data_IF_175843250861
#
_entry.id   IF_175843250861
#
_cell.length_a   1.000
_cell.length_b   1.000
_cell.length_c   1.000
_cell.angle_alpha   90.00
_cell.angle_beta   90.00
_cell.angle_gamma   90.00
#
_symmetry.space_group_name_H-M   'P 1'
#
loop_
_entity.id
_entity.type
_entity.pdbx_description
1 polymer ?
#
# COMPACT_ATOMS: atom_id res chain seq x y z
N UNK A 1 -57.16 -14.58 -87.38
CA UNK A 1 -56.37 -13.24 -86.48
C UNK A 1 -56.79 -13.68 -85.12
N UNK A 2 -57.79 -14.14 -85.18
CA UNK A 2 -57.92 -13.78 -83.37
C UNK A 2 -57.46 -15.38 -82.01
N UNK A 3 -57.05 -16.38 -82.85
CA UNK A 3 -56.22 -17.04 -82.77
C UNK A 3 -54.92 -17.21 -82.06
N UNK A 4 -54.34 -16.58 -83.08
CA UNK A 4 -52.54 -16.23 -82.73
C UNK A 4 -52.63 -14.70 -82.08
N UNK A 5 -53.80 -14.00 -81.34
CA UNK A 5 -53.62 -13.36 -80.50
C UNK A 5 -53.49 -13.88 -79.07
N UNK A 6 -54.58 -14.94 -78.78
CA UNK A 6 -54.72 -15.66 -77.79
C UNK A 6 -53.50 -16.00 -76.92
N UNK A 7 -52.73 -17.11 -77.84
CA UNK A 7 -51.64 -17.69 -78.00
C UNK A 7 -50.74 -16.50 -77.03
N UNK A 8 -50.17 -15.42 -77.66
CA UNK A 8 -49.54 -14.23 -77.33
C UNK A 8 -49.84 -13.78 -75.77
N UNK A 9 -51.18 -14.16 -75.75
CA UNK A 9 -51.44 -13.36 -74.23
C UNK A 9 -51.45 -14.45 -73.32
N UNK A 10 -51.62 -15.56 -73.56
CA UNK A 10 -51.28 -16.95 -72.65
C UNK A 10 -49.43 -16.78 -72.46
N UNK A 11 -48.63 -16.89 -73.17
CA UNK A 11 -47.43 -16.35 -73.45
C UNK A 11 -47.01 -15.30 -72.47
N UNK A 12 -47.44 -14.43 -72.70
CA UNK A 12 -47.36 -13.30 -72.04
C UNK A 12 -47.94 -13.72 -70.05
N UNK A 13 -48.64 -14.05 -70.06
CA UNK A 13 -49.31 -14.36 -68.47
C UNK A 13 -48.33 -15.58 -68.17
N UNK A 14 -47.74 -16.63 -68.54
CA UNK A 14 -47.10 -17.33 -68.94
C UNK A 14 -45.60 -16.62 -67.70
N UNK A 15 -45.08 -15.70 -68.55
CA UNK A 15 -43.81 -15.14 -68.51
C UNK A 15 -44.20 -14.40 -67.06
N UNK A 16 -45.23 -13.29 -67.32
CA UNK A 16 -45.05 -12.47 -66.02
C UNK A 16 -45.45 -13.41 -64.56
N UNK A 17 -46.45 -14.35 -64.54
CA UNK A 17 -46.38 -15.56 -64.03
C UNK A 17 -44.85 -15.90 -63.53
N UNK A 18 -43.78 -16.52 -64.17
CA UNK A 18 -42.57 -16.86 -63.81
C UNK A 18 -41.64 -15.84 -63.49
N UNK A 19 -41.98 -14.73 -63.71
CA UNK A 19 -41.40 -13.60 -63.16
C UNK A 19 -41.44 -12.89 -61.49
N UNK A 20 -43.04 -13.26 -61.03
CA UNK A 20 -43.52 -12.94 -59.73
C UNK A 20 -43.12 -14.68 -58.76
N UNK A 21 -42.96 -15.58 -59.26
CA UNK A 21 -42.16 -17.32 -58.75
C UNK A 21 -40.99 -16.27 -58.79
N UNK A 22 -40.03 -16.60 -59.32
CA UNK A 22 -38.69 -15.78 -59.43
C UNK A 22 -38.30 -15.03 -58.62
N UNK A 23 -39.13 -13.96 -57.99
CA UNK A 23 -39.11 -12.74 -57.58
C UNK A 23 -39.35 -13.09 -55.44
N UNK A 24 -40.34 -14.52 -55.71
CA UNK A 24 -41.20 -14.81 -54.31
C UNK A 24 -39.66 -15.83 -53.64
N UNK A 25 -39.13 -16.48 -54.77
CA UNK A 25 -37.84 -18.00 -54.45
C UNK A 25 -36.86 -17.16 -54.07
N UNK A 26 -36.24 -15.63 -54.62
CA UNK A 26 -35.14 -14.94 -54.47
C UNK A 26 -35.34 -14.16 -52.70
N UNK A 27 -36.11 -13.89 -52.41
CA UNK A 27 -36.98 -13.10 -51.01
C UNK A 27 -36.78 -14.39 -50.63
N UNK A 28 -37.01 -15.64 -50.36
CA UNK A 28 -37.06 -17.16 -49.95
C UNK A 28 -35.66 -17.21 -49.26
N UNK A 29 -34.65 -17.03 -50.55
CA UNK A 29 -33.62 -17.71 -50.47
C UNK A 29 -32.80 -16.58 -49.96
N UNK A 30 -33.20 -15.50 -49.65
CA UNK A 30 -32.04 -14.00 -48.57
C UNK A 30 -33.02 -14.40 -47.09
N UNK A 31 -34.28 -14.58 -46.95
CA UNK A 31 -34.80 -14.91 -45.45
C UNK A 31 -34.06 -16.18 -44.88
N UNK A 32 -33.95 -16.85 -45.64
CA UNK A 32 -33.29 -18.44 -45.41
C UNK A 32 -31.73 -18.08 -45.09
N UNK A 33 -31.18 -17.29 -45.70
CA UNK A 33 -29.59 -16.62 -45.41
C UNK A 33 -29.36 -16.06 -44.01
N UNK A 34 -30.58 -15.16 -43.55
CA UNK A 34 -30.64 -14.29 -42.78
C UNK A 34 -30.68 -14.98 -41.87
N UNK A 35 -31.58 -15.78 -41.84
CA UNK A 35 -31.94 -16.94 -40.29
C UNK A 35 -30.98 -17.96 -40.41
N UNK A 36 -30.30 -18.54 -40.89
CA UNK A 36 -29.12 -18.78 -40.67
C UNK A 36 -28.08 -18.42 -40.59
N UNK A 37 -27.42 -17.03 -40.61
CA UNK A 37 -26.85 -16.02 -39.68
C UNK A 37 -26.99 -15.83 -38.57
N UNK A 38 -28.31 -15.10 -38.56
CA UNK A 38 -28.82 -15.41 -37.27
C UNK A 38 -29.04 -16.57 -36.24
N UNK A 39 -28.99 -17.59 -36.35
CA UNK A 39 -28.99 -19.16 -36.11
C UNK A 39 -27.54 -19.36 -35.56
N UNK A 40 -26.28 -18.91 -36.38
CA UNK A 40 -25.06 -19.31 -36.04
C UNK A 40 -24.13 -18.40 -34.70
N UNK A 41 -24.95 -17.07 -35.26
CA UNK A 41 -24.91 -15.77 -33.65
C UNK A 41 -25.49 -16.50 -32.37
N UNK A 42 -26.59 -16.74 -32.51
CA UNK A 42 -27.45 -17.58 -31.45
C UNK A 42 -26.61 -18.52 -30.59
N UNK A 43 -25.56 -19.18 -31.40
CA UNK A 43 -24.83 -20.52 -31.15
C UNK A 43 -23.68 -19.94 -30.87
N UNK A 44 -22.71 -18.71 -31.42
CA UNK A 44 -22.10 -18.24 -30.81
C UNK A 44 -21.79 -17.37 -29.27
N UNK A 45 -22.97 -16.76 -29.32
CA UNK A 45 -23.14 -16.12 -28.00
C UNK A 45 -23.86 -16.67 -27.08
N UNK A 46 -24.58 -17.84 -27.29
CA UNK A 46 -24.58 -19.17 -26.48
C UNK A 46 -23.42 -20.13 -25.77
N UNK A 47 -22.77 -20.20 -26.45
CA UNK A 47 -21.11 -20.64 -26.22
C UNK A 47 -20.42 -19.47 -25.49
N UNK A 48 -20.36 -18.03 -26.05
CA UNK A 48 -19.56 -17.24 -24.98
C UNK A 48 -19.97 -16.65 -23.50
N UNK A 49 -21.50 -17.26 -23.37
CA UNK A 49 -22.05 -16.63 -22.19
C UNK A 49 -21.67 -17.92 -21.81
N UNK A 50 -21.80 -19.20 -21.97
CA UNK A 50 -21.67 -20.47 -21.24
C UNK A 50 -19.69 -20.56 -20.62
N UNK A 51 -19.17 -19.91 -21.39
CA UNK A 51 -18.03 -19.97 -20.93
C UNK A 51 -17.42 -18.31 -19.57
N UNK A 52 -18.69 -17.30 -20.04
CA UNK A 52 -18.19 -16.40 -18.58
C UNK A 52 -18.61 -16.98 -17.81
N UNK A 53 -19.82 -17.90 -17.37
CA UNK A 53 -20.48 -18.06 -16.75
C UNK A 53 -19.30 -19.39 -15.80
N UNK A 54 -18.53 -19.78 -16.48
CA UNK A 54 -17.08 -20.80 -15.81
C UNK A 54 -16.36 -20.06 -15.39
N UNK A 55 -15.92 -18.76 -16.08
CA UNK A 55 -15.02 -17.93 -15.47
C UNK A 55 -15.52 -17.09 -14.60
N UNK A 56 -16.61 -16.82 -14.55
CA UNK A 56 -16.99 -16.14 -13.25
C UNK A 56 -17.17 -16.78 -12.24
N UNK A 57 -17.32 -18.25 -12.57
CA UNK A 57 -17.40 -19.44 -11.00
C UNK A 57 -15.85 -19.14 -10.53
N UNK A 58 -15.11 -19.23 -11.59
CA UNK A 58 -14.00 -19.40 -10.77
C UNK A 58 -13.51 -17.81 -10.57
N UNK A 59 -13.50 -16.81 -10.95
CA UNK A 59 -13.44 -15.57 -9.71
C UNK A 59 -14.60 -15.26 -9.02
N UNK A 60 -15.56 -15.77 -8.27
CA UNK A 60 -15.93 -15.62 -7.35
C UNK A 60 -15.78 -16.64 -6.16
N UNK A 61 -14.65 -17.19 -6.48
CA UNK A 61 -14.33 -18.01 -5.36
C UNK A 61 -13.24 -16.56 -4.19
N UNK A 62 -13.75 -15.75 -4.56
CA UNK A 62 -13.46 -14.15 -3.73
C UNK A 62 -13.90 -15.13 -1.73
N UNK A 63 -14.62 -15.80 -1.77
CA UNK A 63 -14.98 -16.89 -0.62
C UNK A 63 -13.86 -17.46 -0.21
N UNK A 64 -13.35 -18.11 -1.10
CA UNK A 64 -12.29 -19.10 -0.76
C UNK A 64 -10.63 -18.22 -0.46
N UNK A 65 -10.81 -17.48 -1.52
CA UNK A 65 -9.48 -16.31 -1.16
C UNK A 65 -9.86 -15.60 -0.03
N UNK A 66 -11.18 -14.90 0.62
CA UNK A 66 -10.87 -14.64 1.83
C UNK A 66 -10.64 -15.49 2.95
N UNK A 67 -11.20 -17.27 2.83
CA UNK A 67 -11.05 -18.16 4.21
C UNK A 67 -9.00 -18.48 4.09
N UNK A 68 -8.47 -18.80 2.75
CA UNK A 68 -7.17 -18.29 2.83
C UNK A 68 -6.71 -17.42 3.32
N UNK A 69 -6.90 -16.20 3.25
CA UNK A 69 -6.31 -14.74 3.77
C UNK A 69 -6.37 -14.89 5.17
N UNK A 70 -7.26 -14.85 5.67
CA UNK A 70 -7.70 -15.01 7.00
C UNK A 70 -7.22 -16.33 7.71
N UNK A 71 -6.94 -17.22 7.21
CA UNK A 71 -5.95 -18.40 7.72
C UNK A 71 -4.54 -18.23 7.58
N UNK A 72 -4.39 -17.65 6.60
CA UNK A 72 -2.43 -16.75 6.31
C UNK A 72 -2.33 -16.00 7.73
N UNK A 73 -3.45 -14.58 8.10
CA UNK A 73 -3.43 -14.01 9.25
C UNK A 73 -3.09 -14.64 10.46
N UNK A 74 -4.40 -15.29 10.48
CA UNK A 74 -3.85 -15.55 12.33
C UNK A 74 -2.71 -16.87 12.37
N UNK A 75 -1.95 -17.63 11.17
CA UNK A 75 -0.86 -18.27 11.72
C UNK A 75 0.07 -17.11 11.86
N UNK A 76 0.43 -16.01 10.94
CA UNK A 76 1.31 -14.87 10.91
C UNK A 76 0.94 -14.47 12.52
N UNK A 77 -0.31 -14.01 13.25
CA UNK A 77 -0.31 -13.65 14.62
C UNK A 77 0.08 -14.46 15.72
N UNK A 78 -0.22 -15.66 15.45
CA UNK A 78 0.35 -16.90 16.01
C UNK A 78 2.12 -16.76 16.21
N UNK A 79 2.91 -16.69 15.10
CA UNK A 79 4.10 -16.74 14.98
C UNK A 79 4.58 -15.62 15.53
N UNK A 80 3.81 -14.47 15.23
CA UNK A 80 3.92 -13.00 15.71
C UNK A 80 3.90 -13.19 17.16
N UNK A 81 3.37 -13.85 17.77
CA UNK A 81 2.64 -13.75 19.75
C UNK A 81 4.01 -14.57 20.10
N UNK A 82 4.17 -15.95 19.39
CA UNK A 82 5.78 -16.61 20.27
C UNK A 82 6.86 -16.11 20.12
N UNK A 83 7.23 -15.42 18.62
CA UNK A 83 8.35 -14.64 19.02
C UNK A 83 8.40 -13.34 19.72
N UNK A 84 6.99 -12.18 19.56
CA UNK A 84 6.87 -11.62 21.03
C UNK A 84 7.58 -11.95 22.50
N UNK A 85 6.94 -13.36 22.76
CA UNK A 85 7.26 -13.87 24.00
C UNK A 85 8.77 -14.11 24.19
N UNK A 86 9.39 -14.57 22.89
CA UNK A 86 10.89 -14.87 23.15
C UNK A 86 12.07 -13.57 22.92
N UNK A 87 11.44 -12.40 22.40
CA UNK A 87 12.19 -11.53 22.24
C UNK A 87 12.02 -11.03 23.81
N UNK A 88 10.68 -11.04 24.75
CA UNK A 88 10.70 -10.82 25.91
C UNK A 88 11.45 -11.02 26.80
N UNK A 89 11.82 -12.69 26.83
CA UNK A 89 12.67 -13.21 27.79
C UNK A 89 14.08 -13.00 27.13
N UNK A 90 14.56 -12.99 26.00
CA UNK A 90 15.69 -12.35 25.72
C UNK A 90 16.26 -11.14 26.43
N UNK A 91 15.65 -10.16 26.60
CA UNK A 91 15.74 -9.16 26.97
C UNK A 91 15.35 -9.24 27.97
N UNK A 92 15.16 -9.90 29.08
CA UNK A 92 15.41 -10.66 30.75
C UNK A 92 16.73 -10.77 30.95
N UNK A 93 17.06 -11.65 30.38
CA UNK A 93 18.64 -12.26 30.24
C UNK A 93 19.24 -11.01 29.69
N UNK A 94 19.17 -10.01 28.56
CA UNK A 94 20.15 -9.10 28.03
C UNK A 94 20.22 -8.01 29.66
N UNK A 95 19.12 -7.40 30.26
CA UNK A 95 19.13 -6.77 31.80
C UNK A 95 19.72 -7.56 32.47
N UNK A 96 19.86 -8.68 32.84
CA UNK A 96 20.84 -9.68 33.52
C UNK A 96 22.30 -9.33 33.57
N UNK A 97 22.51 -10.19 32.15
CA UNK A 97 23.88 -9.91 31.58
C UNK A 97 24.18 -8.49 32.07
N UNK A 98 23.96 -7.27 31.55
CA UNK A 98 24.19 -5.91 31.51
C UNK A 98 24.08 -5.45 33.13
N UNK A 99 23.28 -5.98 34.25
CA UNK A 99 23.81 -5.63 35.46
C UNK A 99 24.84 -6.38 36.21
N UNK A 100 25.07 -7.58 35.47
CA UNK A 100 26.34 -8.05 36.34
C UNK A 100 27.66 -7.40 35.60
N UNK A 101 27.49 -7.03 34.24
CA UNK A 101 29.19 -6.32 33.16
C UNK A 101 29.24 -5.02 34.17
N UNK A 102 28.08 -4.41 34.84
CA UNK A 102 28.08 -3.17 35.66
C UNK A 102 28.71 -3.46 36.54
N UNK A 103 28.53 -4.75 37.45
CA UNK A 103 28.91 -4.70 38.41
C UNK A 103 30.17 -5.22 38.61
N UNK A 104 30.97 -5.58 37.73
CA UNK A 104 32.13 -6.39 37.12
C UNK A 104 33.38 -5.43 37.13
N UNK A 105 32.81 -3.94 35.81
CA UNK A 105 33.07 -2.83 35.79
C UNK A 105 33.44 -2.27 37.22
N UNK A 106 32.50 -2.08 37.80
CA UNK A 106 32.72 -1.44 39.51
C UNK A 106 33.91 -2.05 39.96
N UNK A 107 33.72 -3.35 40.01
CA UNK A 107 34.77 -4.21 40.66
C UNK A 107 36.25 -3.91 40.31
N UNK A 108 36.12 -3.84 38.84
CA UNK A 108 37.22 -3.59 38.20
C UNK A 108 38.49 -2.13 38.36
N UNK A 109 37.13 -1.51 38.29
CA UNK A 109 37.23 -0.06 38.85
C UNK A 109 38.23 0.26 40.06
N UNK A 110 37.62 -0.21 40.91
CA UNK A 110 38.11 -0.69 42.39
C UNK A 110 39.27 -1.37 42.88
N UNK A 111 39.26 -2.21 41.49
CA UNK A 111 41.24 -2.93 41.95
C UNK A 111 42.11 -2.15 41.37
N UNK A 112 41.91 -1.38 40.07
CA UNK A 112 42.94 -0.67 39.13
C UNK A 112 43.35 0.53 40.73
N UNK A 113 42.50 0.92 41.15
CA UNK A 113 42.86 2.31 42.35
C UNK A 113 43.59 1.38 43.38
N UNK A 114 43.59 -0.13 43.97
CA UNK A 114 44.34 -0.27 44.58
C UNK A 114 45.47 -0.85 44.08
N UNK A 115 45.24 -1.26 43.02
CA UNK A 115 46.64 -1.92 42.39
C UNK A 115 47.52 -0.55 41.57
N UNK A 116 47.38 1.12 41.91
CA UNK A 116 48.03 2.46 41.96
C UNK A 116 48.33 3.07 42.90
N UNK A 117 47.50 2.29 44.07
CA UNK A 117 47.68 2.75 45.34
C UNK A 117 49.03 1.92 45.94
N UNK A 118 49.33 0.60 45.47
CA UNK A 118 49.96 -0.24 45.85
C UNK A 118 51.34 -0.52 45.44
N UNK A 119 51.83 0.36 44.15
CA UNK A 119 53.70 0.12 43.91
C UNK A 119 53.81 1.66 43.49
N UNK A 120 54.79 2.13 43.94
CA UNK A 120 55.71 2.90 42.89
C UNK A 120 56.77 2.07 41.88
N UNK A 121 56.63 2.52 40.58
CA UNK A 121 57.45 1.92 39.46
C UNK A 121 56.92 0.97 39.01
N UNK A 122 56.77 1.13 38.01
CA UNK A 122 58.14 0.61 36.59
C UNK A 122 56.83 0.20 35.52
N UNK A 123 57.12 0.92 34.24
CA UNK A 123 56.73 1.40 32.58
C UNK A 123 56.50 -0.32 32.03
N UNK A 124 55.01 -0.38 31.87
CA UNK A 124 55.24 -1.16 30.16
C UNK A 124 53.54 -0.54 30.07
N UNK A 125 53.85 0.57 29.31
CA UNK A 125 52.28 1.09 28.45
C UNK A 125 52.64 0.83 27.06
N UNK A 126 53.43 0.13 26.30
CA UNK A 126 53.19 -0.27 24.89
C UNK A 126 53.06 -2.23 24.52
N UNK A 127 52.18 -2.32 24.16
CA UNK A 127 51.76 -3.91 23.62
C UNK A 127 50.62 -4.10 23.95
N UNK A 128 49.20 -3.67 24.49
CA UNK A 128 48.07 -4.07 23.70
C UNK A 128 47.13 -2.86 23.10
N UNK A 129 47.11 -2.74 21.77
CA UNK A 129 46.61 -1.51 21.05
C UNK A 129 45.79 -2.85 19.84
N UNK A 130 45.95 -4.18 19.74
CA UNK A 130 45.57 -5.21 18.57
C UNK A 130 44.87 -5.71 19.31
N UNK A 131 43.34 -5.34 18.68
CA UNK A 131 41.75 -6.52 18.88
C UNK A 131 40.97 -5.81 19.75
N UNK A 132 40.33 -4.91 19.76
CA UNK A 132 39.23 -4.14 20.03
C UNK A 132 38.35 -3.09 18.82
N UNK A 133 38.10 -3.73 18.12
CA UNK A 133 36.98 -3.45 17.29
C UNK A 133 35.33 -3.54 18.22
N UNK A 134 35.27 -2.64 19.00
CA UNK A 134 33.85 -2.65 19.72
C UNK A 134 33.99 -0.82 19.67
N UNK A 135 32.83 -0.55 18.60
CA UNK A 135 32.36 0.70 18.90
C UNK A 135 31.26 0.76 19.61
N UNK A 136 31.74 0.81 21.22
CA UNK A 136 31.10 1.41 22.14
C UNK A 136 30.80 2.52 22.59
N UNK A 137 30.52 3.96 22.03
CA UNK A 137 30.32 5.10 22.40
C UNK A 137 29.69 5.12 23.67
N UNK A 138 30.33 5.29 24.70
CA UNK A 138 29.34 5.48 25.86
C UNK A 138 28.97 7.25 25.58
N UNK A 139 27.80 6.95 25.53
CA UNK A 139 26.08 7.51 24.92
C UNK A 139 26.12 8.20 26.56
N UNK A 140 26.77 9.60 26.66
CA UNK A 140 26.25 9.84 28.26
C UNK A 140 25.40 10.74 27.56
N UNK A 141 24.07 9.52 27.94
CA UNK A 141 22.40 10.44 27.60
C UNK A 141 22.11 11.56 28.99
N UNK A 142 22.10 12.58 28.74
CA UNK A 142 22.12 13.75 29.26
C UNK A 142 20.83 13.52 28.66
N UNK A 143 19.76 13.16 30.33
CA UNK A 143 17.96 13.42 30.28
C UNK A 143 17.86 14.59 30.34
N UNK A 144 17.41 15.44 29.45
CA UNK A 144 16.79 16.88 29.33
C UNK A 144 15.57 16.95 29.39
N UNK A 145 14.68 16.82 30.70
CA UNK A 145 13.08 16.89 30.81
C UNK A 145 12.64 18.21 31.13
N UNK A 146 11.85 18.47 29.56
CA UNK A 146 11.72 19.79 29.56
C UNK A 146 10.01 19.78 29.11
N UNK A 147 9.39 20.80 30.28
CA UNK A 147 7.97 20.46 30.08
C UNK A 147 7.21 21.20 28.90
N UNK A 148 6.38 20.26 28.18
CA UNK A 148 6.03 20.18 26.72
C UNK A 148 4.87 19.82 26.85
N UNK A 149 4.11 20.15 26.08
CA UNK A 149 2.82 19.83 25.66
C UNK A 149 2.81 19.31 24.47
N UNK A 150 1.70 17.72 23.87
CA UNK A 150 1.27 16.92 22.74
C UNK A 150 0.48 17.53 22.22
N UNK A 151 -0.07 18.60 21.26
CA UNK A 151 -1.37 18.27 20.26
C UNK A 151 -1.18 17.31 19.59
N UNK A 152 -2.52 17.00 19.28
CA UNK A 152 -2.94 15.90 18.36
C UNK A 152 -3.21 16.34 17.01
N UNK A 153 -3.38 17.57 17.01
CA UNK A 153 -3.45 18.26 15.60
C UNK A 153 -1.97 18.72 14.87
N UNK A 154 -1.82 18.06 13.35
CA UNK A 154 -0.70 18.47 12.75
C UNK A 154 -1.04 19.44 12.01
N UNK A 155 -0.40 19.54 10.93
CA UNK A 155 -0.09 20.71 9.93
C UNK A 155 -1.54 20.42 9.03
N UNK A 156 -2.04 22.21 8.59
CA UNK A 156 -3.02 22.24 7.90
C UNK A 156 -2.37 21.54 6.09
N UNK A 157 -1.33 22.01 5.87
CA UNK A 157 -0.72 21.97 4.39
C UNK A 157 0.18 21.13 4.43
N UNK A 158 0.59 20.09 3.49
CA UNK A 158 1.95 19.68 3.61
C UNK A 158 3.34 20.21 3.04
N UNK A 159 2.89 21.91 2.33
CA UNK A 159 3.66 22.26 2.19
C UNK A 159 4.66 22.90 3.52
N UNK A 160 4.38 22.69 4.64
CA UNK A 160 4.57 23.08 5.99
C UNK A 160 5.71 21.59 6.62
N UNK A 161 5.84 20.95 5.73
CA UNK A 161 7.26 19.75 5.67
C UNK A 161 8.70 20.09 5.43
N UNK A 162 9.63 20.45 6.42
CA UNK A 162 10.96 20.52 6.62
C UNK A 162 12.14 19.56 5.80
N UNK A 163 11.53 18.58 6.30
CA UNK A 163 12.17 17.14 6.32
C UNK A 163 11.25 15.49 5.68
N UNK A 164 11.68 15.78 4.35
CA UNK A 164 10.86 15.03 3.67
C UNK A 164 11.03 13.08 3.60
N UNK A 165 12.12 13.02 4.31
CA UNK A 165 12.74 11.53 4.76
C UNK A 165 11.05 11.13 5.64
N UNK A 166 11.17 11.87 6.88
CA UNK A 166 10.62 11.70 8.15
C UNK A 166 9.15 12.23 8.30
N UNK A 167 8.55 12.78 7.12
CA UNK A 167 7.44 13.48 6.89
C UNK A 167 7.02 14.64 7.97
N UNK A 168 8.45 15.42 8.93
CA UNK A 168 8.22 15.93 9.77
C UNK A 168 8.33 17.64 9.44
N UNK A 169 7.89 18.23 10.41
CA UNK A 169 7.95 19.98 10.61
C UNK A 169 8.88 20.38 11.50
N UNK A 170 9.97 20.65 11.41
CA UNK A 170 10.65 20.76 12.39
C UNK A 170 11.19 22.38 12.70
N UNK A 171 11.31 23.18 13.66
CA UNK A 171 11.28 24.19 13.97
C UNK A 171 11.96 24.71 15.12
N UNK A 172 12.62 25.40 14.67
CA UNK A 172 13.71 26.31 15.94
C UNK A 172 13.25 27.47 16.74
N UNK A 173 12.85 27.89 18.13
CA UNK A 173 12.27 28.39 18.57
C UNK A 173 11.15 29.35 18.15
N UNK A 174 9.84 28.59 17.96
CA UNK A 174 8.88 28.96 17.03
C UNK A 174 7.76 29.89 17.99
N UNK A 175 7.52 31.11 17.39
CA UNK A 175 6.52 31.33 18.11
C UNK A 175 5.04 30.98 17.84
N UNK A 176 4.34 30.90 18.65
CA UNK A 176 2.82 30.26 19.28
C UNK A 176 1.67 31.51 18.83
N UNK A 177 0.98 31.50 17.97
CA UNK A 177 -0.16 32.12 18.08
C UNK A 177 -1.79 31.41 18.47
N UNK A 178 -2.34 31.51 19.71
CA UNK A 178 -3.01 31.41 19.59
C UNK A 178 -4.97 32.30 19.69
N UNK A 179 -5.36 31.44 18.65
CA UNK A 179 -6.32 32.26 18.27
C UNK A 179 -7.81 30.89 18.03
N UNK A 180 -9.16 31.92 18.54
CA UNK A 180 -9.87 31.36 19.20
C UNK A 180 -10.86 30.85 18.09
N UNK A 181 -10.91 31.39 17.06
CA UNK A 181 -12.03 31.24 15.61
C UNK A 181 -11.29 30.95 14.77
N UNK A 182 -12.16 30.53 13.79
CA UNK A 182 -11.85 30.14 12.35
C UNK A 182 -11.45 31.50 11.83
N UNK A 183 -9.76 31.21 10.88
CA UNK A 183 -8.99 31.71 10.21
C UNK A 183 -10.22 31.56 9.03
N UNK A 184 -11.02 32.63 8.51
CA UNK A 184 -11.93 32.43 6.72
C UNK A 184 -10.64 33.73 5.61
N UNK A 185 -10.23 34.84 6.47
CA UNK A 185 -9.84 35.71 5.53
C UNK A 185 -8.19 36.17 6.07
N UNK A 186 -7.43 36.07 5.15
CA UNK A 186 -5.43 36.56 5.46
C UNK A 186 -5.87 37.95 6.17
N UNK A 187 -6.14 38.44 6.36
CA UNK A 187 -6.73 39.92 6.60
C UNK A 187 -6.45 40.54 8.16
N UNK A 188 -7.36 39.11 8.53
CA UNK A 188 -7.18 39.16 10.53
C UNK A 188 -5.76 38.75 10.96
N UNK A 189 -4.83 37.83 9.99
CA UNK A 189 -3.26 37.64 10.50
C UNK A 189 -2.39 38.54 10.15
N UNK A 190 -2.45 39.45 9.34
CA UNK A 190 -1.72 39.99 8.65
C UNK A 190 -0.67 41.40 9.27
N UNK A 191 -1.83 42.12 10.00
CA UNK A 191 -1.82 42.49 11.54
C UNK A 191 -0.27 42.12 12.24
N UNK A 192 -0.76 40.66 12.98
CA UNK A 192 0.03 39.93 13.69
C UNK A 192 1.56 39.48 13.35
N UNK A 193 1.12 39.03 11.93
CA UNK A 193 2.39 38.89 11.33
C UNK A 193 3.63 40.21 11.06
N UNK A 194 3.42 40.99 10.95
CA UNK A 194 4.04 42.58 10.95
C UNK A 194 4.36 42.46 11.88
N UNK A 195 3.63 42.36 13.33
CA UNK A 195 4.26 42.70 14.17
C UNK A 195 5.49 41.87 14.73
N UNK A 196 5.53 40.34 14.39
CA UNK A 196 6.33 39.32 14.63
C UNK A 196 7.69 39.57 13.77
N UNK A 197 7.69 40.37 12.84
CA UNK A 197 8.78 40.62 12.11
C UNK A 197 9.47 41.50 12.06
N UNK A 198 8.77 42.38 13.49
CA UNK A 198 9.92 43.50 13.66
C UNK A 198 10.38 42.91 15.47
N UNK A 199 9.76 42.13 15.65
CA UNK A 199 11.00 41.36 17.10
C UNK A 199 12.08 40.89 16.73
#
# INVERSE_FOLDING_TARGET
>A
MSESRCLVMEKLKSILMWDEILEVESLREEYHQRVATLERKVYALTKERDTLRREQNKNSDAAALLKEKDEIINQVMAEGEELSKKQAAQEGQIRKLRAQIREFEEDKKGLITKLQEGDAAVAVSEEVKKNNHVDGKTLDNELEVVEGMKLDRGYISPYFITNQNNQKCELENPLIIIHEKKISSINAVVKVLELVLQL
#
